data_IF_418367888833
#
_entry.id   IF_418367888833
#
_cell.length_a   1.000
_cell.length_b   1.000
_cell.length_c   1.000
_cell.angle_alpha   90.00
_cell.angle_beta   90.00
_cell.angle_gamma   90.00
#
_symmetry.space_group_name_H-M   'P 1'
#
loop_
_entity.id
_entity.type
_entity.pdbx_description
1 polymer ?
#
# COMPACT_ATOMS: atom_id res chain seq x y z
N UNK A 1 5.15 -3.88 -0.63
CA UNK A 1 5.78 -4.34 -1.74
C UNK A 1 6.78 -4.77 -1.89
N UNK A 2 6.94 -6.42 -2.36
CA UNK A 2 8.24 -6.73 -2.48
C UNK A 2 8.32 -7.41 -4.04
N UNK A 3 9.48 -7.03 -4.28
CA UNK A 3 9.83 -7.22 -5.95
C UNK A 3 10.21 -9.20 -6.12
N UNK A 4 10.51 -9.41 -7.49
CA UNK A 4 10.94 -11.07 -7.43
C UNK A 4 12.75 -10.91 -6.61
N UNK A 5 13.36 -9.61 -7.07
CA UNK A 5 14.67 -9.64 -6.20
C UNK A 5 14.47 -9.76 -4.63
N UNK A 6 13.42 -9.42 -4.06
CA UNK A 6 13.45 -9.25 -2.48
C UNK A 6 13.32 -8.13 -2.08
N UNK A 7 13.39 -7.03 -3.09
CA UNK A 7 13.56 -5.37 -2.92
C UNK A 7 11.84 -5.10 -2.30
N UNK A 8 12.34 -4.42 -1.44
CA UNK A 8 10.76 -3.90 -0.72
C UNK A 8 10.68 -2.75 -0.91
N UNK A 9 9.29 -2.56 -1.47
CA UNK A 9 8.80 -1.29 -2.28
C UNK A 9 7.64 -0.47 -1.23
N UNK A 10 7.70 1.40 -1.53
CA UNK A 10 6.92 1.68 -0.74
C UNK A 10 5.98 2.94 -1.73
N UNK A 11 4.82 2.66 -1.78
CA UNK A 11 4.34 4.18 -3.20
C UNK A 11 4.86 5.13 -2.38
N UNK A 12 4.36 6.46 -2.92
CA UNK A 12 4.19 7.54 -2.32
C UNK A 12 2.21 7.54 -1.74
N UNK A 13 2.01 6.77 -2.51
CA UNK A 13 0.62 7.09 -1.41
C UNK A 13 0.22 5.76 -0.42
N UNK A 14 1.26 4.85 -0.56
CA UNK A 14 1.17 4.26 0.61
C UNK A 14 2.01 4.96 1.54
N UNK A 15 3.04 5.39 1.46
CA UNK A 15 3.69 6.39 2.68
C UNK A 15 2.44 7.74 3.02
N UNK A 16 1.60 7.87 2.53
CA UNK A 16 0.49 8.82 2.94
C UNK A 16 -0.23 7.89 3.55
N UNK A 17 -0.62 7.26 3.30
CA UNK A 17 -1.93 6.40 3.70
C UNK A 17 -1.11 5.80 5.69
N UNK A 18 0.16 5.23 5.56
CA UNK A 18 0.77 5.50 7.04
C UNK A 18 0.17 6.35 7.64
N UNK A 19 0.79 7.58 7.28
CA UNK A 19 0.69 8.88 7.80
C UNK A 19 -0.44 8.83 8.67
N UNK A 20 -1.59 8.80 7.94
CA UNK A 20 -2.95 9.09 7.97
C UNK A 20 -3.54 8.12 8.72
N UNK A 21 -2.94 6.85 8.85
CA UNK A 21 -3.42 6.00 9.75
C UNK A 21 -2.97 6.13 10.94
N UNK A 22 -1.57 6.57 11.12
CA UNK A 22 -1.24 7.09 12.74
C UNK A 22 -1.74 8.17 13.15
N UNK A 23 -2.38 9.28 12.42
CA UNK A 23 -2.77 10.74 12.61
C UNK A 23 -4.53 10.05 12.76
N UNK A 24 -4.91 8.91 12.52
CA UNK A 24 -6.40 8.88 12.81
C UNK A 24 -6.80 7.97 13.76
N UNK A 25 -5.25 7.40 14.83
CA UNK A 25 -5.48 6.60 15.80
C UNK A 25 -4.92 7.36 16.98
N UNK A 26 -4.26 8.67 16.59
CA UNK A 26 -4.09 10.00 17.33
C UNK A 26 -5.54 10.43 17.43
N UNK A 27 -6.45 10.72 16.88
CA UNK A 27 -7.63 11.17 16.47
C UNK A 27 -8.89 10.36 17.73
N UNK A 28 -8.78 8.91 16.98
CA UNK A 28 -9.30 8.09 17.92
C UNK A 28 -9.10 7.89 19.60
N UNK A 29 -7.55 8.69 19.98
CA UNK A 29 -7.01 8.32 21.09
C UNK A 29 -6.88 6.89 21.91
N UNK A 30 -6.74 6.46 20.38
CA UNK A 30 -5.70 5.04 20.82
C UNK A 30 -4.22 5.01 20.83
N UNK A 31 -3.42 6.33 20.34
CA UNK A 31 -2.37 6.38 20.51
C UNK A 31 -2.06 7.72 21.11
N UNK A 32 -1.02 8.21 21.62
CA UNK A 32 -0.80 10.12 21.89
C UNK A 32 0.22 10.38 20.64
N UNK A 33 -0.24 11.55 21.08
CA UNK A 33 0.84 12.32 19.75
C UNK A 33 2.22 11.95 19.56
N UNK A 34 3.05 12.03 21.09
CA UNK A 34 4.47 11.55 21.23
C UNK A 34 4.50 10.13 20.70
N UNK A 35 3.85 9.23 20.59
CA UNK A 35 3.81 8.30 20.37
C UNK A 35 3.75 7.94 18.81
N UNK A 36 2.45 8.68 18.28
CA UNK A 36 2.33 8.86 16.70
C UNK A 36 3.91 9.38 15.79
N UNK A 37 3.97 10.59 16.77
CA UNK A 37 5.78 10.89 16.33
C UNK A 37 6.88 10.13 16.25
N UNK A 38 7.18 9.48 16.80
CA UNK A 38 7.94 8.06 17.47
C UNK A 38 7.87 7.15 16.25
N UNK A 39 6.62 6.96 15.70
CA UNK A 39 6.34 5.67 15.24
C UNK A 39 6.73 6.40 13.58
N UNK A 40 6.19 7.67 13.23
CA UNK A 40 6.69 8.49 11.75
C UNK A 40 8.32 8.80 11.49
N UNK A 41 9.12 8.53 12.85
CA UNK A 41 10.34 9.13 13.13
C UNK A 41 11.07 7.48 12.71
N UNK A 42 10.64 6.74 13.56
CA UNK A 42 11.25 5.19 13.18
C UNK A 42 11.28 5.05 11.50
N UNK A 43 9.86 5.28 10.65
CA UNK A 43 9.46 4.89 9.66
C UNK A 43 11.00 5.97 8.50
N UNK A 44 11.08 6.79 8.68
CA UNK A 44 11.75 7.95 8.22
C UNK A 44 13.16 7.17 8.18
N UNK A 45 13.62 6.86 9.02
CA UNK A 45 14.84 6.31 9.44
C UNK A 45 15.05 4.96 8.60
N UNK A 46 13.98 4.13 8.13
CA UNK A 46 14.03 3.06 7.67
C UNK A 46 14.18 3.39 6.34
N UNK A 47 13.28 4.23 5.69
CA UNK A 47 13.71 5.10 4.39
C UNK A 47 14.76 5.30 4.02
N UNK A 48 15.51 6.42 4.98
CA UNK A 48 16.82 7.01 4.76
C UNK A 48 17.75 5.30 4.92
N UNK A 49 17.44 4.94 5.72
CA UNK A 49 18.50 3.41 5.60
C UNK A 49 18.63 2.40 4.52
N UNK A 50 17.44 2.51 3.74
CA UNK A 50 17.27 1.81 2.49
C UNK A 50 16.81 0.56 2.61
N UNK A 51 16.12 0.66 3.66
CA UNK A 51 15.31 -0.73 3.76
C UNK A 51 13.94 -0.96 3.18
N UNK A 52 13.06 0.49 3.06
CA UNK A 52 12.28 0.39 1.55
C UNK A 52 12.73 1.48 0.64
N UNK A 53 12.45 0.73 -0.56
CA UNK A 53 12.61 2.24 -1.75
C UNK A 53 11.17 2.83 -1.74
N UNK A 54 10.98 3.92 -2.05
CA UNK A 54 10.28 5.17 -2.08
C UNK A 54 10.01 5.21 -3.66
N UNK A 55 8.49 4.79 -4.17
CA UNK A 55 8.58 4.76 -6.05
C UNK A 55 7.04 5.46 -5.68
N UNK A 56 7.08 6.21 -7.32
CA UNK A 56 6.36 7.41 -7.54
C UNK A 56 5.16 6.58 -8.58
N UNK A 57 3.66 7.32 -8.45
CA UNK A 57 2.90 6.40 -8.96
C UNK A 57 3.02 7.02 -9.85
N UNK A 58 3.02 6.33 -11.28
CA UNK A 58 3.26 6.11 -12.53
C UNK A 58 1.48 6.35 -13.16
N UNK A 59 1.30 6.89 -14.13
CA UNK A 59 0.12 6.88 -14.96
C UNK A 59 -0.18 5.91 -15.61
N UNK A 60 0.75 4.60 -15.24
CA UNK A 60 0.58 3.00 -15.96
C UNK A 60 -0.66 2.64 -14.96
N UNK A 61 -0.36 2.98 -13.55
CA UNK A 61 -0.78 2.29 -12.22
C UNK A 61 -2.05 2.92 -12.19
N UNK A 62 -2.57 4.16 -12.69
CA UNK A 62 -3.80 4.10 -13.02
C UNK A 62 -4.58 3.76 -13.87
N UNK A 63 -3.95 3.53 -15.32
CA UNK A 63 -4.62 2.67 -15.96
C UNK A 63 -4.77 1.15 -15.71
N UNK A 64 -4.30 0.41 -14.89
CA UNK A 64 -4.34 -0.54 -14.46
C UNK A 64 -5.10 -0.81 -13.78
N UNK A 65 -5.46 0.31 -12.67
CA UNK A 65 -6.97 0.49 -11.72
C UNK A 65 -7.92 0.79 -12.15
N UNK A 66 -8.10 1.15 -13.47
CA UNK A 66 -9.01 1.72 -13.99
C UNK A 66 -9.57 0.10 -14.66
N UNK A 67 -8.85 -1.07 -15.34
CA UNK A 67 -8.51 -2.25 -15.49
C UNK A 67 -9.27 -2.90 -14.77
N UNK A 68 -8.56 -2.98 -13.72
CA UNK A 68 -9.02 -3.46 -11.98
C UNK A 68 -10.55 -3.28 -11.76
N UNK A 69 -10.89 -2.09 -11.51
CA UNK A 69 -12.53 -1.37 -11.46
C UNK A 69 -13.05 -2.30 -12.13
N UNK A 70 -13.15 -2.09 -13.47
CA UNK A 70 -13.71 -2.62 -14.59
C UNK A 70 -13.85 -4.31 -14.56
N UNK A 71 -12.93 -4.78 -13.79
CA UNK A 71 -12.83 -6.53 -13.92
C UNK A 71 -13.70 -6.83 -12.60
N UNK A 72 -13.40 -6.08 -11.97
CA UNK A 72 -13.61 -6.81 -10.39
C UNK A 72 -14.59 -6.23 -9.24
N UNK A 73 -14.75 -4.40 -9.62
CA UNK A 73 -15.23 -3.87 -8.54
C UNK A 73 -16.70 -4.56 -8.32
N UNK A 74 -17.40 -4.89 -9.48
CA UNK A 74 -18.69 -5.28 -9.36
C UNK A 74 -19.06 -6.50 -8.34
N UNK A 75 -18.20 -7.77 -8.70
CA UNK A 75 -18.25 -8.48 -8.08
C UNK A 75 -17.43 -8.47 -6.60
N UNK A 76 -16.30 -7.88 -6.47
CA UNK A 76 -16.01 -8.06 -5.28
C UNK A 76 -16.01 -6.86 -4.30
N UNK A 77 -16.92 -5.41 -4.73
CA UNK A 77 -17.08 -3.99 -4.18
C UNK A 77 -15.43 -3.62 -3.60
N UNK A 78 -14.32 -3.58 -4.32
CA UNK A 78 -12.98 -2.88 -4.23
C UNK A 78 -13.22 -1.36 -4.06
N UNK A 79 -12.58 -0.89 -3.12
CA UNK A 79 -12.22 0.51 -2.96
C UNK A 79 -11.15 1.18 -3.93
N UNK A 80 -11.26 2.60 -3.64
CA UNK A 80 -10.47 2.85 -5.20
C UNK A 80 -8.95 3.06 -4.24
N UNK A 81 -8.56 3.24 -3.05
CA UNK A 81 -7.11 2.90 -2.45
C UNK A 81 -6.94 1.40 -2.53
N UNK A 82 -7.84 0.27 -2.54
CA UNK A 82 -7.52 -0.77 -2.94
C UNK A 82 -7.22 -1.16 -3.92
N UNK A 83 -7.45 -0.87 -5.08
CA UNK A 83 -7.27 -1.06 -6.95
C UNK A 83 -5.58 -0.39 -6.84
N UNK A 84 -5.66 0.92 -6.15
CA UNK A 84 -4.33 1.85 -6.71
C UNK A 84 -3.28 0.72 -6.09
N UNK A 85 -3.23 0.20 -4.73
CA UNK A 85 -2.06 -0.58 -3.98
C UNK A 85 -1.95 -1.60 -4.91
N UNK A 86 -3.07 -2.71 -5.46
CA UNK A 86 -3.04 -3.61 -5.85
C UNK A 86 -2.01 -3.22 -7.42
N UNK A 87 -2.66 -1.93 -7.93
CA UNK A 87 -1.97 -1.52 -9.43
C UNK A 87 -0.73 -1.41 -9.52
N UNK A 88 -0.18 -0.88 -8.04
CA UNK A 88 1.19 -0.19 -7.89
C UNK A 88 2.20 -1.47 -8.24
N UNK A 89 1.58 -2.44 -7.14
CA UNK A 89 2.31 -3.61 -6.90
C UNK A 89 1.84 -4.37 -7.87
N UNK A 90 1.44 -4.88 -9.22
CA UNK A 90 1.54 -4.94 -10.46
C UNK A 90 2.62 -4.59 -11.75
N UNK A 91 2.42 -3.19 -11.63
CA UNK A 91 3.17 -2.32 -12.23
C UNK A 91 4.82 -2.25 -12.17
N UNK A 92 5.05 -2.33 -10.61
CA UNK A 92 6.20 -2.76 -9.90
C UNK A 92 6.73 -3.93 -9.86
N UNK A 93 5.89 -5.04 -10.60
CA UNK A 93 6.56 -6.53 -10.86
C UNK A 93 6.70 -6.62 -9.63
N UNK A 94 6.02 -6.63 -8.55
CA UNK A 94 5.64 -7.43 -6.91
C UNK A 94 5.16 -8.30 -6.72
N UNK A 95 6.36 -9.65 -6.49
CA UNK A 95 5.76 -10.95 -5.81
C UNK A 95 4.60 -11.03 -5.00
N UNK A 96 4.81 -9.87 -3.99
CA UNK A 96 3.69 -9.98 -2.69
C UNK A 96 3.07 -8.81 -2.31
N UNK A 97 2.39 -8.33 -1.73
CA UNK A 97 1.39 -7.54 -1.34
C UNK A 97 1.28 -7.81 0.59
N UNK A 98 1.64 -6.78 1.13
CA UNK A 98 1.12 -6.28 2.63
C UNK A 98 0.32 -5.81 2.39
N UNK A 99 -0.44 -6.24 2.89
CA UNK A 99 -1.71 -5.80 3.73
C UNK A 99 -2.65 -6.72 4.80
N UNK A 100 -2.89 -5.53 5.70
CA UNK A 100 -4.01 -5.81 6.89
C UNK A 100 -5.30 -5.56 6.03
N UNK A 101 -5.81 -4.59 5.19
CA UNK A 101 -6.78 -4.28 5.05
C UNK A 101 -7.51 -5.53 3.90
N UNK A 102 -8.68 -5.87 4.35
CA UNK A 102 -9.70 -7.21 3.85
C UNK A 102 -9.83 -7.16 2.39
N UNK A 103 -10.19 -5.69 1.61
CA UNK A 103 -10.65 -5.51 0.63
C UNK A 103 -9.45 -5.82 -0.31
N UNK A 104 -8.32 -5.38 0.13
CA UNK A 104 -6.97 -4.93 -0.64
C UNK A 104 -6.34 -6.96 -1.03
N UNK A 105 -6.82 -7.77 0.35
CA UNK A 105 -6.52 -9.48 0.16
C UNK A 105 -7.30 -10.01 -0.70
N UNK A 106 -8.71 -9.39 -0.63
CA UNK A 106 -9.38 -9.94 -1.47
C UNK A 106 -9.12 -9.73 -2.96
N UNK A 107 -8.70 -8.48 -3.29
CA UNK A 107 -8.75 -8.11 -4.95
C UNK A 107 -6.89 -8.61 -4.91
N UNK A 108 -5.85 -8.44 -4.15
CA UNK A 108 -4.96 -9.40 -4.56
C UNK A 108 -5.11 -11.20 -5.02
N UNK A 109 -5.59 -11.33 -4.48
CA UNK A 109 -5.86 -13.11 -4.44
C UNK A 109 -6.62 -13.10 -5.53
N UNK A 110 -7.58 -12.03 -6.15
CA UNK A 110 -8.02 -12.14 -7.32
C UNK A 110 -7.45 -12.17 -8.57
N UNK A 111 -6.40 -11.32 -8.16
CA UNK A 111 -5.35 -10.78 -10.08
C UNK A 111 -4.21 -11.62 -9.31
N UNK A 112 -3.89 -13.26 -7.90
CA UNK A 112 -3.11 -13.66 -8.30
C UNK A 112 -1.85 -13.07 -7.43
N UNK A 113 -1.70 -11.97 -6.65
CA UNK A 113 -0.35 -11.66 -6.10
C UNK A 113 -0.91 -12.22 -5.13
N UNK A 114 0.88 -12.58 -4.15
CA UNK A 114 0.47 -13.31 -3.44
C UNK A 114 0.64 -12.49 -1.81
N UNK A 115 0.08 -12.66 -0.87
CA UNK A 115 -0.14 -12.55 0.54
C UNK A 115 1.37 -13.02 1.69
N UNK A 116 1.28 -11.43 2.31
CA UNK A 116 2.10 -11.81 3.23
C UNK A 116 1.54 -11.31 4.81
#
# INVERSE_FOLDING_TARGET
MRSAKGERYLTVWGELEMVNALELRVFRKELSAPQAAASMKGFAEDLASGIFQLRPLSDRVFERAHQLSRQTTARLGTRTADLVHVAAALELDADYLYSFDRQQRKLAQAVRLKLN
#
